data_IF_508747798105
#
_entry.id   IF_508747798105
#
_cell.length_a   1.000
_cell.length_b   1.000
_cell.length_c   1.000
_cell.angle_alpha   90.00
_cell.angle_beta   90.00
_cell.angle_gamma   90.00
#
_symmetry.space_group_name_H-M   'P 1'
#
loop_
_entity.id
_entity.type
_entity.pdbx_description
1 polymer ?
#
# COMPACT_ATOMS: atom_id res chain seq x y z
N UNK A 1 4.51 -7.57 18.73
CA UNK A 1 5.16 -6.09 17.61
C UNK A 1 3.55 -5.97 16.74
N UNK A 2 3.31 -4.93 16.57
CA UNK A 2 2.07 -4.29 16.19
C UNK A 2 2.65 -4.30 14.41
N UNK A 3 1.58 -5.93 13.43
CA UNK A 3 1.92 -5.57 12.44
C UNK A 3 0.38 -5.42 11.62
N UNK A 4 0.81 -4.67 10.54
CA UNK A 4 -0.07 -4.02 9.90
C UNK A 4 -0.02 -4.50 8.04
N UNK A 5 -0.74 -4.99 7.67
CA UNK A 5 -0.76 -4.64 6.31
C UNK A 5 -1.86 -3.93 5.59
N UNK A 6 -1.21 -3.05 4.89
CA UNK A 6 -2.14 -2.29 3.72
C UNK A 6 -1.93 -2.93 2.35
N UNK A 7 -3.28 -3.04 1.84
CA UNK A 7 -3.56 -3.36 0.31
C UNK A 7 -4.33 -2.08 -0.47
N UNK A 8 -2.62 -2.42 -1.63
CA UNK A 8 -3.09 -1.28 -2.33
C UNK A 8 -3.39 -1.58 -4.15
N UNK A 9 -4.37 -2.10 -4.82
CA UNK A 9 -4.60 -2.43 -6.08
C UNK A 9 -4.50 -0.78 -7.07
N UNK A 10 -4.82 -1.13 -8.41
CA UNK A 10 -4.89 0.00 -9.26
C UNK A 10 -3.19 0.48 -9.85
N UNK A 11 -3.21 1.66 -10.52
CA UNK A 11 -2.34 1.86 -10.90
C UNK A 11 -1.08 3.17 -10.17
N UNK A 12 -0.30 3.55 -10.83
CA UNK A 12 1.02 4.25 -10.27
C UNK A 12 0.37 5.28 -9.30
N UNK A 13 -0.54 6.20 -10.16
CA UNK A 13 -1.35 7.15 -9.52
C UNK A 13 -1.88 6.80 -8.47
N UNK A 14 -2.92 5.77 -8.23
CA UNK A 14 -3.52 5.40 -7.15
C UNK A 14 -2.51 5.42 -5.92
N UNK A 15 -1.43 4.72 -5.88
CA UNK A 15 -0.52 4.33 -4.92
C UNK A 15 -0.10 6.02 -4.69
N UNK A 16 0.70 6.46 -4.96
CA UNK A 16 1.08 8.14 -5.00
C UNK A 16 0.09 8.97 -4.49
N UNK A 17 -1.26 8.86 -4.58
CA UNK A 17 -2.51 9.41 -3.90
C UNK A 17 -2.83 8.68 -2.38
N UNK A 18 -2.05 7.45 -2.32
CA UNK A 18 -1.93 6.97 -0.81
C UNK A 18 -0.91 7.10 0.06
N UNK A 19 0.28 7.83 -0.50
CA UNK A 19 1.49 7.67 -0.10
C UNK A 19 0.92 8.80 1.19
N UNK A 20 0.54 10.14 1.81
CA UNK A 20 0.18 10.63 2.42
C UNK A 20 -0.58 9.80 3.82
N UNK A 21 -1.59 8.73 3.43
CA UNK A 21 -2.02 8.20 4.55
C UNK A 21 -1.25 7.48 5.18
N UNK A 22 -0.62 6.44 4.07
CA UNK A 22 0.73 5.63 4.61
C UNK A 22 1.96 6.46 5.49
N UNK A 23 2.29 7.84 5.31
CA UNK A 23 2.93 8.92 5.80
C UNK A 23 2.31 8.51 7.17
N UNK A 24 1.00 8.94 7.44
CA UNK A 24 0.59 9.62 8.84
C UNK A 24 0.32 8.18 9.71
N UNK A 25 0.00 7.16 8.49
CA UNK A 25 0.11 5.43 9.46
C UNK A 25 1.90 5.35 9.76
N UNK A 26 2.67 5.28 9.46
CA UNK A 26 3.91 5.27 9.47
C UNK A 26 4.53 6.41 10.89
N UNK A 27 4.01 7.09 11.00
CA UNK A 27 4.61 8.29 11.67
C UNK A 27 3.74 8.15 12.98
N UNK A 28 2.43 7.42 12.94
CA UNK A 28 1.66 7.23 14.29
C UNK A 28 2.09 5.98 14.65
N UNK A 29 2.78 5.10 13.81
CA UNK A 29 3.42 3.52 14.57
C UNK A 29 4.47 3.28 14.19
N UNK A 30 5.56 4.08 14.85
CA UNK A 30 7.12 3.69 14.41
C UNK A 30 7.42 2.66 14.19
N UNK A 31 7.20 2.17 15.41
CA UNK A 31 7.73 0.94 15.57
C UNK A 31 6.75 -0.64 14.95
N UNK A 32 5.73 -0.66 14.46
CA UNK A 32 4.67 -1.06 13.89
C UNK A 32 5.68 -2.17 12.62
N UNK A 33 5.23 -2.86 12.42
CA UNK A 33 6.06 -4.02 11.29
C UNK A 33 4.75 -3.60 10.35
N UNK A 34 5.18 -2.84 8.86
CA UNK A 34 4.25 -2.84 7.95
C UNK A 34 4.73 -3.30 6.71
N UNK A 35 3.42 -4.38 5.74
CA UNK A 35 3.87 -4.79 5.14
C UNK A 35 2.75 -4.11 4.08
N UNK A 36 2.61 -4.07 2.82
CA UNK A 36 1.75 -3.47 1.82
C UNK A 36 1.67 -4.39 0.15
N UNK A 37 0.39 -5.13 0.40
CA UNK A 37 0.18 -5.94 -0.81
C UNK A 37 -0.73 -5.37 -2.10
N UNK A 38 0.30 -5.16 -3.03
CA UNK A 38 0.07 -4.62 -4.44
C UNK A 38 0.69 -5.29 -5.34
N UNK A 39 0.58 -4.18 -6.52
CA UNK A 39 1.46 -4.19 -7.59
C UNK A 39 2.96 -4.13 -6.91
N UNK A 40 3.82 -4.91 -7.53
CA UNK A 40 5.10 -5.05 -6.65
C UNK A 40 6.13 -4.32 -7.75
N UNK A 41 5.79 -3.80 -8.55
CA UNK A 41 6.90 -3.37 -9.40
C UNK A 41 6.09 -1.69 -9.21
N UNK A 42 4.94 -1.68 -8.72
CA UNK A 42 4.58 -0.10 -7.75
C UNK A 42 5.20 -0.08 -7.08
N UNK A 43 4.23 -0.85 -5.70
CA UNK A 43 4.58 -0.80 -4.31
C UNK A 43 6.20 -0.99 -3.99
N UNK A 44 7.00 -1.05 -4.69
CA UNK A 44 8.39 -0.84 -4.32
C UNK A 44 9.07 0.29 -4.14
N UNK A 45 8.37 1.57 -4.32
CA UNK A 45 8.47 2.85 -4.07
C UNK A 45 8.45 2.59 -2.72
N UNK A 46 7.90 2.06 -1.96
CA UNK A 46 7.63 1.97 -0.55
C UNK A 46 8.25 0.87 0.15
N UNK A 47 8.97 -0.25 -0.30
CA UNK A 47 9.10 -0.90 0.19
C UNK A 47 11.07 -1.09 0.87
N UNK A 48 11.14 -1.36 1.94
CA UNK A 48 12.59 -1.20 2.87
C UNK A 48 12.99 0.67 2.31
N UNK A 49 12.07 1.33 2.35
CA UNK A 49 11.91 2.53 2.37
C UNK A 49 11.44 3.41 3.84
N UNK A 50 10.72 4.58 3.81
CA UNK A 50 10.24 5.09 4.91
C UNK A 50 9.09 4.36 5.39
N UNK A 51 7.90 3.97 4.09
CA UNK A 51 6.85 3.54 4.59
C UNK A 51 7.13 1.94 5.07
N UNK A 52 7.48 0.55 4.12
CA UNK A 52 7.20 -0.45 4.36
C UNK A 52 8.16 -1.14 5.12
N UNK A 53 7.97 -2.35 5.70
CA UNK A 53 9.36 -3.74 5.08
C UNK A 53 9.10 -4.14 4.42
N UNK A 54 8.34 -4.80 4.21
CA UNK A 54 7.85 -5.81 2.50
C UNK A 54 6.89 -5.66 1.66
N UNK A 55 7.17 -5.37 0.71
CA UNK A 55 6.01 -5.84 -0.65
C UNK A 55 5.46 -7.26 -1.01
N UNK A 56 4.31 -7.80 -0.81
CA UNK A 56 3.67 -9.02 -1.66
C UNK A 56 3.25 -8.68 -2.60
N UNK A 57 3.08 -9.47 -4.09
CA UNK A 57 2.61 -9.09 -4.58
C UNK A 57 1.08 -9.23 -5.06
N UNK A 58 0.36 -8.67 -5.25
CA UNK A 58 -1.11 -8.84 -5.67
C UNK A 58 -1.26 -10.00 -6.65
N UNK A 59 -0.33 -9.63 -7.56
CA UNK A 59 -0.65 -10.96 -7.99
C UNK A 59 -0.42 -12.33 -8.33
N UNK A 60 -0.13 -12.38 -6.74
CA UNK A 60 0.48 -13.97 -6.47
C UNK A 60 -0.84 -14.78 -7.06
N UNK A 61 -0.28 -15.87 -7.81
CA UNK A 61 -1.68 -17.03 -7.91
C UNK A 61 -2.59 -17.57 -7.15
N UNK A 62 -1.75 -17.74 -6.09
CA UNK A 62 -2.85 -18.67 -5.04
C UNK A 62 -3.68 -17.63 -4.23
N UNK A 63 -3.41 -16.47 -4.41
CA UNK A 63 -4.51 -15.20 -4.01
C UNK A 63 -5.86 -15.04 -4.96
N UNK A 64 -6.04 -15.79 -5.71
CA UNK A 64 -7.13 -15.66 -7.03
C UNK A 64 -7.66 -16.31 -5.93
N UNK A 65 -7.92 -16.87 -5.21
CA UNK A 65 -8.99 -17.79 -4.36
C UNK A 65 -9.33 -16.80 -3.33
N UNK A 66 -9.07 -15.50 -2.89
CA UNK A 66 -9.46 -14.92 -1.80
C UNK A 66 -10.48 -13.50 -2.89
N UNK A 67 -10.48 -14.05 -4.05
CA UNK A 67 -10.93 -13.03 -5.15
C UNK A 67 -12.66 -13.90 -5.82
N UNK A 68 -12.69 -14.96 -5.23
CA UNK A 68 -13.67 -15.73 -5.33
C UNK A 68 -14.51 -15.91 -4.19
N UNK A 69 -16.25 -15.98 -4.68
CA UNK A 69 -16.81 -16.48 -3.70
C UNK A 69 -17.25 -17.72 -3.02
N UNK A 70 -16.99 -18.20 -1.73
CA UNK A 70 -17.21 -19.83 -1.68
C UNK A 70 -15.69 -20.81 -1.47
N UNK A 71 -14.70 -20.09 -1.87
CA UNK A 71 -13.60 -20.20 -2.25
C UNK A 71 -12.72 -21.36 -1.44
N UNK A 72 -12.23 -22.39 -1.74
CA UNK A 72 -11.31 -22.96 -0.70
C UNK A 72 -9.85 -22.05 -0.27
N UNK A 73 -9.27 -21.10 0.74
CA UNK A 73 -8.47 -20.24 0.97
C UNK A 73 -7.08 -21.28 1.53
N UNK A 74 -6.17 -21.09 0.67
CA UNK A 74 -5.20 -21.68 1.01
C UNK A 74 -4.27 -21.50 2.76
N UNK A 75 -4.52 -22.18 3.62
CA UNK A 75 -3.99 -22.30 4.41
C UNK A 75 -2.87 -21.37 5.01
N UNK A 76 -1.24 -21.49 3.75
CA UNK A 76 -0.81 -20.12 4.15
C UNK A 76 -1.39 -18.87 3.42
N UNK A 77 -1.96 -18.94 2.93
CA UNK A 77 -2.66 -17.53 3.20
C UNK A 77 -3.24 -16.92 4.06
N UNK A 78 -4.07 -18.01 4.52
CA UNK A 78 -5.39 -17.75 5.68
C UNK A 78 -4.20 -17.58 6.83
N UNK A 79 -3.20 -17.87 6.99
CA UNK A 79 -2.27 -17.80 8.25
C UNK A 79 -1.58 -16.58 7.94
N UNK A 80 -1.19 -16.60 6.94
CA UNK A 80 -0.61 -14.78 6.54
C UNK A 80 -1.36 -13.80 6.83
N UNK A 81 -2.60 -14.17 6.67
CA UNK A 81 -3.74 -12.41 6.64
C UNK A 81 -3.80 -12.53 8.20
N UNK A 82 -4.28 -13.46 8.74
CA UNK A 82 -4.53 -14.02 10.08
C UNK A 82 -3.27 -13.59 11.39
N UNK A 83 -2.21 -13.07 10.58
CA UNK A 83 -1.01 -12.70 11.51
C UNK A 83 -0.83 -11.29 11.64
N UNK A 84 -1.69 -10.47 10.67
CA UNK A 84 -1.61 -9.06 11.04
C UNK A 84 -2.79 -8.71 11.82
N UNK A 85 -2.15 -7.76 12.98
CA UNK A 85 -3.21 -6.98 14.06
C UNK A 85 -4.33 -6.55 13.59
N UNK A 86 -3.82 -5.73 12.68
CA UNK A 86 -4.61 -4.84 11.70
C UNK A 86 -4.44 -4.57 9.97
N UNK A 87 -5.43 -4.34 9.03
CA UNK A 87 -5.48 -4.95 7.66
C UNK A 87 -6.58 -3.31 7.56
N UNK A 88 -6.09 -2.54 6.10
CA UNK A 88 -5.92 -1.65 5.47
C UNK A 88 -6.68 -1.76 3.95
N UNK A 89 -7.20 -2.01 3.46
CA UNK A 89 -7.60 -2.12 2.15
C UNK A 89 -8.70 -1.00 1.06
N UNK A 90 -7.66 -0.64 0.32
CA UNK A 90 -8.03 0.09 -0.60
C UNK A 90 -8.05 -0.66 -1.94
N UNK A 91 -8.30 -1.81 -1.48
CA UNK A 91 -8.50 -2.26 -2.95
C UNK A 91 -10.31 -2.57 -3.06
N UNK A 92 -10.44 -2.21 -4.77
CA UNK A 92 -11.64 -1.91 -5.29
C UNK A 92 -12.64 -3.45 -5.51
N UNK A 93 -13.20 -3.82 -3.85
CA UNK A 93 -14.18 -4.99 -3.64
C UNK A 93 -15.52 -4.45 -3.48
N UNK A 94 -16.13 -4.71 -4.66
CA UNK A 94 -17.81 -3.87 -4.52
C UNK A 94 -18.56 -5.05 -3.76
N UNK A 95 -18.29 -6.25 -4.34
CA UNK A 95 -18.79 -7.12 -3.87
C UNK A 95 -18.36 -7.69 -2.37
N UNK A 96 -18.00 -7.22 -1.82
CA UNK A 96 -17.11 -7.33 -0.27
C UNK A 96 -16.69 -8.81 -0.70
N UNK A 97 -16.30 -9.51 -1.55
CA UNK A 97 -15.70 -11.13 -1.71
C UNK A 97 -14.64 -11.10 -1.13
N UNK A 98 -13.64 -10.29 -1.39
CA UNK A 98 -12.02 -9.98 -0.94
C UNK A 98 -12.41 -9.94 0.90
N UNK A 99 -12.61 -9.16 0.78
CA UNK A 99 -13.03 -8.61 2.65
C UNK A 99 -13.62 -9.65 3.46
N UNK A 100 -14.96 -10.42 2.56
CA UNK A 100 -15.35 -11.56 3.84
C UNK A 100 -13.87 -12.86 3.55
N UNK A 101 -13.80 -13.08 2.46
CA UNK A 101 -12.60 -14.10 2.96
C UNK A 101 -11.39 -13.76 3.92
N UNK A 102 -11.39 -12.68 3.81
CA UNK A 102 -10.26 -12.05 5.18
C UNK A 102 -10.89 -12.06 6.17
N UNK A 103 -11.80 -11.88 6.75
CA UNK A 103 -12.86 -12.15 7.50
C UNK A 103 -12.59 -13.73 7.80
N UNK A 104 -12.87 -14.68 6.92
CA UNK A 104 -13.19 -16.12 7.40
C UNK A 104 -11.50 -16.90 7.91
N UNK A 105 -10.54 -15.88 7.49
CA UNK A 105 -9.42 -16.11 8.11
C UNK A 105 -8.79 -15.30 9.42
N UNK A 106 -10.07 -15.32 9.93
CA UNK A 106 -9.59 -14.73 11.39
C UNK A 106 -9.60 -12.86 11.59
N UNK A 107 -9.17 -12.52 10.38
CA UNK A 107 -9.36 -11.17 10.36
C UNK A 107 -10.17 -9.82 11.13
N UNK A 108 -9.80 -9.66 12.29
CA UNK A 108 -10.33 -8.64 13.12
C UNK A 108 -10.72 -7.08 12.71
N UNK A 109 -9.44 -6.70 12.82
CA UNK A 109 -9.44 -5.46 12.70
C UNK A 109 -9.28 -4.90 10.95
N UNK A 110 -10.24 -5.14 9.93
CA UNK A 110 -10.17 -4.52 8.85
C UNK A 110 -10.84 -3.66 8.64
N UNK A 111 -10.32 -2.50 7.81
CA UNK A 111 -10.82 -0.99 7.55
C UNK A 111 -10.79 -1.12 6.08
N UNK A 112 -11.71 -0.67 5.14
CA UNK A 112 -12.02 -0.80 4.29
C UNK A 112 -12.08 0.94 3.52
N UNK A 113 -11.46 1.29 3.03
CA UNK A 113 -11.06 2.92 1.97
C UNK A 113 -12.27 2.63 0.96
N UNK A 114 -12.81 4.30 0.46
CA UNK A 114 -13.24 4.06 -0.53
C UNK A 114 -13.38 3.37 -1.69
N UNK A 115 -14.25 2.59 -2.09
CA UNK A 115 -14.57 1.76 -3.42
C UNK A 115 -14.09 2.91 -5.02
N UNK A 116 -14.72 3.89 -4.39
CA UNK A 116 -14.57 4.70 -5.51
C UNK A 116 -13.88 6.11 -5.11
N UNK A 117 -13.15 7.17 -6.05
CA UNK A 117 -12.48 8.62 -5.54
C UNK A 117 -13.96 9.20 -6.13
N UNK A 118 -14.63 9.64 -5.84
CA UNK A 118 -15.84 10.61 -5.81
C UNK A 118 -15.29 11.91 -6.40
N UNK A 119 -15.33 12.78 -7.50
CA UNK A 119 -14.74 13.94 -7.78
C UNK A 119 -15.58 14.92 -7.27
N UNK A 120 -16.91 14.65 -6.85
CA UNK A 120 -17.05 16.04 -6.08
C UNK A 120 -17.09 16.15 -4.75
N UNK A 121 -16.54 14.66 -4.16
CA UNK A 121 -15.86 14.73 -2.92
C UNK A 121 -14.41 15.59 -2.60
N UNK A 122 -13.85 16.26 -2.90
CA UNK A 122 -12.45 16.76 -2.51
C UNK A 122 -11.57 16.22 -3.36
N UNK A 123 -10.51 16.11 -2.74
CA UNK A 123 -9.13 15.72 -3.84
C UNK A 123 -8.63 14.24 -3.13
N UNK A 124 -8.54 13.74 -4.28
CA UNK A 124 -8.26 11.86 -3.56
C UNK A 124 -7.80 11.74 -2.31
N UNK A 125 -6.47 12.06 -2.54
CA UNK A 125 -5.71 11.83 -1.08
C UNK A 125 -6.40 12.40 0.31
N UNK A 126 -7.27 13.15 0.18
CA UNK A 126 -8.56 13.48 1.25
C UNK A 126 -9.16 12.33 1.73
N UNK A 127 -10.08 11.88 0.35
CA UNK A 127 -10.88 10.47 0.11
C UNK A 127 -10.15 9.60 1.36
N UNK A 128 -8.85 9.08 0.46
CA UNK A 128 -8.32 8.25 0.77
C UNK A 128 -7.65 8.30 2.55
N UNK A 129 -7.25 9.31 2.79
CA UNK A 129 -6.91 9.65 4.44
C UNK A 129 -8.09 9.74 4.83
N UNK A 130 -9.15 9.74 5.05
CA UNK A 130 -10.07 9.10 6.06
C UNK A 130 -10.52 7.88 6.72
N UNK A 131 -10.58 7.46 5.69
CA UNK A 131 -10.05 5.65 6.24
C UNK A 131 -8.71 5.61 7.09
N UNK A 132 -7.69 6.01 7.65
CA UNK A 132 -6.84 6.63 8.38
C UNK A 132 -7.52 7.40 9.52
N UNK A 133 -8.11 8.07 9.66
CA UNK A 133 -8.73 9.21 10.48
C UNK A 133 -9.44 8.14 11.46
N UNK A 134 -10.21 7.74 10.75
CA UNK A 134 -11.55 6.79 11.26
C UNK A 134 -10.78 5.60 11.79
N UNK A 135 -8.97 5.42 11.89
CA UNK A 135 -8.34 4.62 13.05
C UNK A 135 -8.05 5.53 14.18
N UNK A 136 -8.22 6.62 14.30
CA UNK A 136 -8.01 7.81 15.49
C UNK A 136 -6.27 8.43 14.76
N UNK A 137 -6.02 8.33 13.81
CA UNK A 137 -4.58 8.82 13.45
C UNK A 137 -5.03 9.53 12.47
N UNK A 138 -4.62 11.47 13.00
CA UNK A 138 -4.60 12.46 12.07
C UNK A 138 -3.50 12.05 10.97
N UNK A 139 -4.16 13.16 9.96
CA UNK A 139 -4.00 13.09 8.33
C UNK A 139 -2.88 14.61 8.12
N UNK A 140 -2.59 15.28 8.77
CA UNK A 140 -2.65 17.14 8.29
C UNK A 140 -1.65 17.37 7.42
N UNK A 141 -0.62 16.27 6.63
CA UNK A 141 0.07 16.52 5.79
C UNK A 141 -0.73 15.70 4.04
N UNK A 142 -0.84 16.42 3.27
CA UNK A 142 -1.75 15.75 1.82
C UNK A 142 -0.07 15.19 0.72
N UNK A 143 0.82 15.75 1.22
CA UNK A 143 1.80 15.53 0.14
C UNK A 143 2.50 14.51 0.11
N UNK A 144 2.39 14.07 -1.11
CA UNK A 144 2.75 12.88 -2.08
C UNK A 144 4.41 12.66 -2.31
N UNK A 145 5.02 12.37 -0.49
CA UNK A 145 6.25 12.08 -0.86
C UNK A 145 7.24 11.15 -1.05
N UNK A 146 7.96 10.77 -1.94
CA UNK A 146 8.33 9.63 -2.31
C UNK A 146 10.04 10.24 -1.29
N UNK A 147 10.29 8.60 -0.66
CA UNK A 147 11.28 8.62 -0.28
C UNK A 147 12.64 7.70 -0.78
N UNK A 148 13.43 8.12 -1.45
CA UNK A 148 14.03 7.77 -2.31
C UNK A 148 15.04 6.45 -1.93
N UNK A 149 15.66 5.45 -1.66
CA UNK A 149 17.26 5.07 -1.38
C UNK A 149 18.31 5.71 -1.70
N UNK A 150 19.25 4.91 -0.81
CA UNK A 150 20.68 5.31 -1.11
C UNK A 150 20.92 5.33 -2.29
N UNK A 151 20.40 3.87 -3.15
CA UNK A 151 20.86 3.16 -4.44
C UNK A 151 20.45 4.26 -5.38
N UNK A 152 19.01 4.40 -5.25
CA UNK A 152 18.40 5.04 -6.20
C UNK A 152 18.88 6.36 -6.33
N UNK A 153 19.42 6.94 -4.69
CA UNK A 153 19.97 8.41 -5.42
C UNK A 153 21.23 8.52 -6.19
N UNK A 154 22.21 7.38 -6.11
CA UNK A 154 23.68 6.92 -6.24
C UNK A 154 23.22 6.82 -7.96
N UNK A 155 22.29 6.24 -8.44
CA UNK A 155 21.95 5.61 -9.56
C UNK A 155 21.49 7.32 -10.67
N UNK A 156 20.41 7.54 -9.68
CA UNK A 156 20.48 9.33 -10.24
C UNK A 156 21.38 9.95 -10.71
N UNK A 157 22.29 10.44 -9.73
CA UNK A 157 23.83 10.76 -9.90
C UNK A 157 24.90 9.75 -11.05
N UNK A 158 25.24 9.25 -11.14
CA UNK A 158 25.25 8.22 -12.23
C UNK A 158 24.95 8.72 -13.15
N UNK A 159 23.70 8.40 -13.95
CA UNK A 159 22.90 8.66 -14.88
C UNK A 159 22.83 10.14 -15.36
N UNK A 160 22.73 11.23 -14.27
CA UNK A 160 23.56 12.98 -14.29
C UNK A 160 24.73 13.01 -15.04
N UNK A 161 25.63 12.06 -14.59
CA UNK A 161 27.09 12.52 -15.14
C UNK A 161 27.17 11.88 -16.66
N UNK A 162 26.76 10.79 -16.85
CA UNK A 162 26.74 9.96 -18.06
C UNK A 162 26.18 10.81 -19.42
N UNK A 163 24.80 11.36 -18.78
CA UNK A 163 24.49 12.29 -19.74
C UNK A 163 25.20 13.85 -20.05
N UNK A 164 25.71 14.37 -19.18
CA UNK A 164 26.60 15.26 -19.14
C UNK A 164 28.12 15.30 -20.26
N UNK A 165 28.57 14.00 -19.75
CA UNK A 165 29.86 13.70 -20.41
C UNK A 165 29.31 13.29 -22.25
N UNK A 166 28.24 12.67 -22.20
CA UNK A 166 27.62 12.74 -23.90
C UNK A 166 27.13 13.80 -24.64
N UNK A 167 26.82 14.87 -23.54
CA UNK A 167 26.35 16.38 -24.28
C UNK A 167 27.66 17.24 -24.55
N UNK A 168 29.09 17.03 -24.57
CA UNK A 168 30.24 18.03 -25.04
C UNK A 168 30.75 17.90 -26.08
N UNK A 169 29.96 17.17 -26.98
CA UNK A 169 30.55 16.41 -28.33
C UNK A 169 29.44 17.12 -29.48
N UNK A 170 29.03 17.70 -29.84
CA UNK A 170 28.30 18.64 -30.91
C UNK A 170 29.20 20.30 -31.03
#
# INVERSE_FOLDING_TARGET
MDRILVIRGGAIGDFILTLPSLKALRDARPDAHIEILGYKHIAALAENRFYAQAVRSIEYGPLSSFFAKNSELPAELANYFASFDSIISYLYDPDRIFENNLRRCGVENLRCGPAKILETAGHAARQLAQTIEDLGIKVPDLSERVFPSVDDRQFAREQKLAAASSGRGA
#
